data_IF_254202908397
#
_entry.id   IF_254202908397
#
_cell.length_a   1.000
_cell.length_b   1.000
_cell.length_c   1.000
_cell.angle_alpha   90.00
_cell.angle_beta   90.00
_cell.angle_gamma   90.00
#
_symmetry.space_group_name_H-M   'P 1'
#
loop_
_entity.id
_entity.type
_entity.pdbx_description
1 polymer ?
#
# COMPACT_ATOMS: atom_id res chain seq x y z
N UNK A 1 8.89 15.48 -21.20
CA UNK A 1 7.85 16.82 -20.77
C UNK A 1 6.79 16.07 -21.10
N UNK A 2 5.83 16.31 -20.06
CA UNK A 2 4.42 15.70 -20.65
C UNK A 2 3.37 17.06 -21.14
N UNK A 3 2.51 17.14 -22.06
CA UNK A 3 1.00 17.72 -21.94
C UNK A 3 -0.29 16.97 -21.38
N UNK A 4 -0.64 17.79 -20.27
CA UNK A 4 -1.66 17.17 -19.49
C UNK A 4 -3.04 18.16 -20.11
N UNK A 5 -3.77 17.41 -20.00
CA UNK A 5 -5.59 17.85 -20.37
C UNK A 5 -6.03 17.43 -18.95
N UNK A 6 -6.91 18.36 -18.84
CA UNK A 6 -7.73 17.98 -17.45
C UNK A 6 -9.22 18.81 -17.58
N UNK A 7 -9.84 17.72 -17.09
CA UNK A 7 -11.46 18.33 -17.34
C UNK A 7 -11.83 17.98 -15.58
N UNK A 8 -12.82 18.93 -15.16
CA UNK A 8 -13.29 19.50 -13.74
C UNK A 8 -12.21 20.10 -12.60
N UNK A 9 -11.18 20.82 -13.59
CA UNK A 9 -10.46 21.84 -12.75
C UNK A 9 -10.68 22.83 -12.03
N UNK A 10 -12.02 23.09 -12.10
CA UNK A 10 -13.25 23.96 -10.99
C UNK A 10 -13.53 23.07 -9.74
N UNK A 11 -13.26 22.11 -9.89
CA UNK A 11 -14.42 21.01 -8.94
C UNK A 11 -12.87 20.79 -7.81
N UNK A 12 -13.79 20.33 -6.53
CA UNK A 12 -13.05 20.13 -5.56
C UNK A 12 -11.45 19.52 -5.87
N UNK A 13 -11.69 17.87 -6.41
CA UNK A 13 -10.82 17.18 -6.38
C UNK A 13 -9.80 17.65 -7.81
N UNK A 14 -10.60 18.26 -8.77
CA UNK A 14 -10.01 18.78 -10.00
C UNK A 14 -9.00 19.72 -10.13
N UNK A 15 -9.62 20.79 -9.30
CA UNK A 15 -8.94 21.88 -8.95
C UNK A 15 -7.29 21.71 -8.35
N UNK A 16 -7.01 20.58 -7.25
CA UNK A 16 -5.80 20.01 -7.15
C UNK A 16 -5.30 19.25 -7.67
N UNK A 17 -5.73 18.22 -8.44
CA UNK A 17 -4.98 17.86 -9.69
C UNK A 17 -4.70 18.71 -10.52
N UNK A 18 -4.78 19.88 -11.06
CA UNK A 18 -4.60 20.92 -11.93
C UNK A 18 -3.72 22.13 -11.10
N UNK A 19 -3.52 22.03 -10.05
CA UNK A 19 -2.23 23.12 -9.17
C UNK A 19 -1.63 22.05 -9.13
N UNK A 20 -1.46 20.87 -8.33
CA UNK A 20 -0.48 19.91 -8.55
C UNK A 20 0.48 19.66 -10.07
N UNK A 21 -0.39 19.54 -10.91
CA UNK A 21 0.37 19.54 -12.26
C UNK A 21 1.14 20.80 -12.86
N UNK A 22 0.53 22.03 -12.16
CA UNK A 22 1.34 23.50 -12.24
C UNK A 22 2.46 23.79 -11.74
N UNK A 23 2.53 22.80 -10.50
CA UNK A 23 3.63 22.88 -9.55
C UNK A 23 4.41 22.08 -10.35
N UNK A 24 4.02 20.30 -10.74
CA UNK A 24 5.25 20.10 -11.03
C UNK A 24 6.03 20.15 -12.31
N UNK A 25 7.14 19.69 -12.04
CA UNK A 25 8.27 19.97 -13.02
C UNK A 25 8.36 19.25 -14.08
N UNK A 26 7.54 17.61 -13.96
CA UNK A 26 7.23 16.50 -15.27
C UNK A 26 6.19 17.58 -16.52
N UNK A 27 5.44 18.34 -15.76
CA UNK A 27 4.54 18.52 -16.75
C UNK A 27 4.75 19.78 -17.27
N UNK A 28 5.11 20.28 -19.17
CA UNK A 28 5.47 21.51 -19.50
C UNK A 28 4.56 21.99 -19.99
N UNK A 29 3.20 21.55 -19.99
CA UNK A 29 1.97 22.15 -20.60
C UNK A 29 0.50 21.52 -19.79
N UNK A 30 0.06 22.24 -19.05
CA UNK A 30 -1.23 21.84 -18.12
C UNK A 30 -2.46 22.63 -19.27
N UNK A 31 -3.17 21.77 -20.24
CA UNK A 31 -4.21 22.03 -20.50
C UNK A 31 -5.97 22.08 -19.93
N UNK A 32 -6.43 22.83 -19.91
CA UNK A 32 -7.81 22.91 -19.29
C UNK A 32 -8.96 23.12 -19.97
N UNK A 33 -10.02 22.22 -20.04
CA UNK A 33 -11.33 22.65 -20.98
C UNK A 33 -12.32 22.82 -19.63
N UNK A 34 -13.63 23.61 -19.69
CA UNK A 34 -14.32 24.48 -18.79
C UNK A 34 -14.97 25.20 -18.94
N UNK A 35 -16.18 25.19 -18.27
CA UNK A 35 -17.25 26.16 -17.93
C UNK A 35 -17.07 27.75 -17.44
N UNK A 36 -15.88 27.70 -16.71
CA UNK A 36 -15.40 28.63 -16.15
C UNK A 36 -13.42 28.78 -15.84
N UNK A 37 -13.14 30.00 -16.45
CA UNK A 37 -11.53 29.63 -15.60
C UNK A 37 -11.61 29.52 -14.63
N UNK A 38 -10.19 28.54 -14.80
CA UNK A 38 -9.61 27.99 -13.31
C UNK A 38 -8.82 28.93 -12.58
N UNK A 39 -9.54 28.78 -11.07
CA UNK A 39 -8.73 29.74 -10.34
C UNK A 39 -7.36 29.02 -10.03
N UNK A 40 -6.27 29.72 -10.61
CA UNK A 40 -5.26 30.14 -10.33
C UNK A 40 -4.11 30.94 -10.35
N UNK A 41 -3.37 31.21 -10.09
CA UNK A 41 -2.18 32.52 -10.50
C UNK A 41 -1.50 32.30 -12.38
N UNK A 42 -1.49 33.49 -12.97
CA UNK A 42 -1.01 33.13 -14.26
C UNK A 42 -0.05 32.28 -14.17
N UNK A 43 0.10 31.23 -15.23
CA UNK A 43 1.45 30.44 -14.97
C UNK A 43 1.68 30.08 -16.81
N UNK A 44 2.69 30.14 -16.86
CA UNK A 44 3.61 29.93 -18.76
C UNK A 44 2.96 28.44 -19.00
N UNK A 45 2.89 27.64 -18.13
CA UNK A 45 2.48 26.26 -18.34
C UNK A 45 1.23 26.11 -18.51
N UNK A 46 0.18 27.07 -18.21
CA UNK A 46 -1.63 26.98 -18.84
C UNK A 46 -1.64 27.21 -19.58
N UNK A 47 -2.80 26.29 -20.22
CA UNK A 47 -3.69 26.99 -21.35
C UNK A 47 -4.99 26.53 -21.24
N UNK A 48 -5.25 27.52 -20.70
CA UNK A 48 -7.21 27.39 -20.31
C UNK A 48 -8.06 27.63 -21.34
N UNK A 49 -8.36 26.64 -21.90
CA UNK A 49 -9.87 26.75 -22.64
C UNK A 49 -11.59 26.58 -21.90
N UNK A 50 -12.20 28.04 -22.00
CA UNK A 50 -13.38 28.29 -21.38
C UNK A 50 -14.55 28.05 -22.28
N UNK A 51 -14.99 26.51 -22.23
CA UNK A 51 -16.42 26.12 -22.92
C UNK A 51 -17.59 26.17 -22.22
N UNK A 52 -18.65 27.09 -21.89
CA UNK A 52 -19.68 26.89 -21.14
C UNK A 52 -20.51 25.73 -21.82
N UNK A 53 -20.35 25.14 -22.91
CA UNK A 53 -21.39 24.44 -23.73
C UNK A 53 -20.22 22.72 -23.34
N UNK A 54 -20.56 21.87 -22.61
CA UNK A 54 -19.84 20.44 -22.16
C UNK A 54 -20.11 20.02 -23.36
N UNK A 55 -21.45 19.80 -24.01
CA UNK A 55 -21.61 19.29 -25.51
C UNK A 55 -20.27 19.34 -26.39
N UNK A 56 -19.65 20.55 -26.39
CA UNK A 56 -18.28 20.76 -27.46
C UNK A 56 -16.90 20.04 -26.94
N UNK A 57 -17.01 20.27 -25.52
CA UNK A 57 -15.65 19.79 -24.54
C UNK A 57 -14.66 18.49 -25.84
N UNK A 58 -15.48 17.36 -25.98
CA UNK A 58 -14.60 16.18 -27.11
C UNK A 58 -14.22 16.51 -28.15
N UNK A 59 -14.97 17.97 -28.86
CA UNK A 59 -14.40 18.54 -30.22
C UNK A 59 -13.56 19.43 -29.89
N UNK A 60 -13.20 19.85 -28.31
CA UNK A 60 -11.96 21.03 -28.11
C UNK A 60 -10.79 20.25 -28.07
N UNK A 61 -11.12 18.55 -27.27
CA UNK A 61 -10.10 17.96 -27.15
C UNK A 61 -9.01 17.41 -28.19
N UNK A 62 -9.95 17.28 -29.24
CA UNK A 62 -9.62 16.54 -30.38
C UNK A 62 -8.80 17.99 -31.24
N UNK A 63 -9.07 19.19 -30.49
CA UNK A 63 -8.68 20.62 -31.37
C UNK A 63 -7.01 20.97 -30.71
N UNK A 64 -6.90 20.48 -29.06
CA UNK A 64 -5.87 20.47 -28.23
C UNK A 64 -4.63 20.87 -29.12
N UNK A 65 -3.48 21.95 -28.92
CA UNK A 65 -1.91 21.83 -29.58
C UNK A 65 -1.35 22.36 -28.66
N UNK A 66 0.00 21.64 -27.92
CA UNK A 66 0.44 20.18 -28.22
C UNK A 66 -0.72 19.06 -28.14
N UNK A 67 -0.57 18.36 -28.65
CA UNK A 67 -1.47 17.34 -28.34
C UNK A 67 -0.84 16.38 -26.88
N UNK A 68 -2.27 16.43 -25.63
CA UNK A 68 -1.89 15.89 -24.76
C UNK A 68 -1.56 14.44 -24.92
N UNK A 69 -0.97 13.76 -23.65
CA UNK A 69 -0.17 12.72 -23.86
C UNK A 69 -1.27 12.05 -22.55
N UNK A 70 -1.63 12.69 -21.72
CA UNK A 70 -2.14 12.32 -20.84
C UNK A 70 -3.43 13.46 -20.22
N UNK A 71 -4.96 12.40 -19.93
CA UNK A 71 -6.02 13.16 -19.65
C UNK A 71 -6.26 12.71 -18.38
N UNK A 72 -7.05 13.74 -17.61
CA UNK A 72 -7.13 13.41 -16.28
C UNK A 72 -8.87 13.98 -16.61
N UNK A 73 -9.86 13.02 -15.78
CA UNK A 73 -11.04 13.90 -15.97
C UNK A 73 -11.69 13.49 -13.92
N UNK A 74 -11.90 14.50 -13.92
CA UNK A 74 -12.15 14.81 -12.52
C UNK A 74 -14.16 15.43 -12.13
N UNK A 75 -14.61 14.60 -13.54
CA UNK A 75 -15.90 15.49 -13.71
C UNK A 75 -17.18 14.87 -12.79
N UNK A 76 -18.31 14.91 -12.13
CA UNK A 76 -18.94 15.01 -11.10
C UNK A 76 -19.87 16.16 -11.36
N UNK A 77 -21.42 15.80 -10.68
CA UNK A 77 -22.37 16.39 -10.11
C UNK A 77 -22.78 15.94 -9.46
N UNK A 78 -23.70 16.71 -8.23
CA UNK A 78 -25.10 16.31 -7.63
C UNK A 78 -26.32 16.23 -8.54
N UNK A 79 -27.12 15.33 -7.99
CA UNK A 79 -28.36 15.22 -8.65
C UNK A 79 -28.98 16.97 -8.35
N UNK A 80 -28.98 17.61 -6.94
CA UNK A 80 -29.25 18.73 -7.18
C UNK A 80 -28.53 20.15 -7.56
N UNK A 81 -27.69 19.79 -8.16
CA UNK A 81 -26.57 20.59 -8.61
C UNK A 81 -26.87 20.68 -10.54
N UNK A 82 -27.61 19.76 -10.76
CA UNK A 82 -27.76 19.25 -12.13
C UNK A 82 -29.18 19.55 -12.67
N UNK A 83 -30.21 19.61 -11.47
CA UNK A 83 -31.49 19.54 -11.26
C UNK A 83 -32.19 18.61 -11.29
N UNK A 84 -32.01 17.29 -12.26
CA UNK A 84 -32.39 16.44 -12.23
C UNK A 84 -31.39 15.01 -12.39
N UNK A 85 -31.83 13.79 -12.30
CA UNK A 85 -31.13 12.49 -12.44
C UNK A 85 -30.76 12.42 -13.98
N UNK A 86 -31.27 12.39 -15.14
CA UNK A 86 -31.11 12.76 -16.71
C UNK A 86 -29.96 13.84 -16.98
N UNK A 87 -30.19 14.81 -16.05
CA UNK A 87 -28.96 15.95 -16.35
C UNK A 87 -27.58 15.34 -15.11
N UNK A 88 -27.80 15.11 -14.41
CA UNK A 88 -26.70 14.34 -13.73
C UNK A 88 -26.12 13.18 -14.83
N UNK A 89 -26.93 12.41 -15.00
CA UNK A 89 -26.58 11.12 -16.33
C UNK A 89 -25.75 11.82 -17.29
N UNK A 90 -26.14 13.00 -18.12
CA UNK A 90 -25.08 13.38 -19.34
C UNK A 90 -23.63 13.87 -19.00
N UNK A 91 -23.66 14.29 -17.56
CA UNK A 91 -22.32 14.56 -16.62
C UNK A 91 -21.97 13.95 -16.69
N UNK A 92 -21.88 12.91 -15.60
CA UNK A 92 -21.57 11.92 -15.02
C UNK A 92 -21.48 10.47 -16.05
N UNK A 93 -22.02 10.36 -16.44
CA UNK A 93 -21.92 9.17 -17.22
C UNK A 93 -21.42 9.68 -18.93
N UNK A 94 -22.39 10.67 -19.41
CA UNK A 94 -22.11 10.29 -21.39
C UNK A 94 -20.87 11.48 -21.57
N UNK A 95 -21.26 12.66 -20.93
CA UNK A 95 -19.58 13.50 -21.00
C UNK A 95 -18.46 12.69 -20.79
N UNK A 96 -18.61 12.23 -19.75
CA UNK A 96 -17.24 11.47 -19.37
C UNK A 96 -16.88 10.19 -20.90
N UNK A 97 -17.83 9.26 -21.26
CA UNK A 97 -17.85 8.36 -22.02
C UNK A 97 -17.43 9.00 -23.06
N UNK A 98 -17.86 9.79 -23.71
CA UNK A 98 -17.41 11.24 -25.06
C UNK A 98 -16.15 11.77 -24.90
N UNK A 99 -15.55 11.86 -24.14
CA UNK A 99 -14.44 12.58 -23.54
C UNK A 99 -13.40 11.47 -23.95
N UNK A 100 -13.59 10.25 -23.10
CA UNK A 100 -12.66 8.78 -23.05
C UNK A 100 -12.81 8.82 -25.07
N UNK A 101 -13.90 8.58 -25.67
CA UNK A 101 -13.78 8.41 -27.01
C UNK A 101 -12.95 9.13 -27.99
N UNK A 102 -13.02 10.51 -27.69
CA UNK A 102 -12.28 11.59 -28.01
C UNK A 102 -10.83 11.72 -27.72
N UNK A 103 -10.35 11.46 -26.73
CA UNK A 103 -8.74 11.49 -25.98
C UNK A 103 -8.75 9.54 -26.90
N UNK A 104 -8.98 8.43 -27.04
CA UNK A 104 -8.77 7.18 -27.91
C UNK A 104 -8.62 7.62 -29.25
N UNK A 105 -9.75 8.15 -30.00
CA UNK A 105 -9.30 8.58 -31.41
C UNK A 105 -8.19 9.21 -31.90
N UNK A 106 -7.60 10.64 -31.05
CA UNK A 106 -6.79 10.95 -31.06
C UNK A 106 -5.28 10.27 -31.48
N UNK A 107 -5.24 9.01 -30.46
CA UNK A 107 -4.13 8.08 -30.80
C UNK A 107 -3.23 8.84 -29.98
N UNK A 108 -2.82 10.19 -29.39
CA UNK A 108 -1.54 10.56 -28.56
C UNK A 108 -1.71 10.29 -27.16
N UNK A 109 -2.86 10.09 -26.69
CA UNK A 109 -3.12 10.08 -25.30
C UNK A 109 -2.76 8.49 -24.98
N UNK A 110 -1.52 8.34 -24.29
CA UNK A 110 -1.42 6.85 -23.72
C UNK A 110 -2.08 6.79 -22.86
N UNK A 111 -2.04 7.84 -21.21
CA UNK A 111 -2.95 7.27 -20.14
C UNK A 111 -4.10 8.56 -19.95
N UNK A 112 -5.13 7.23 -19.65
CA UNK A 112 -6.41 8.09 -19.25
C UNK A 112 -6.31 8.10 -17.82
N UNK A 113 -6.50 9.14 -16.72
CA UNK A 113 -7.11 9.07 -15.53
C UNK A 113 -8.51 9.59 -14.96
N UNK A 114 -8.90 8.72 -14.19
CA UNK A 114 -10.14 9.29 -13.90
C UNK A 114 -10.60 9.10 -12.19
N UNK A 115 -11.52 10.09 -11.50
CA UNK A 115 -11.51 9.92 -10.23
C UNK A 115 -12.90 9.21 -10.23
N UNK A 116 -13.36 8.14 -9.96
CA UNK A 116 -14.59 7.68 -10.11
C UNK A 116 -14.89 7.58 -8.56
N UNK A 117 -15.61 6.32 -7.66
CA UNK A 117 -15.78 6.15 -6.44
C UNK A 117 -15.52 4.97 -5.74
N UNK A 118 -15.52 4.57 -4.21
CA UNK A 118 -15.10 3.29 -4.22
C UNK A 118 -16.61 2.80 -3.32
N UNK A 119 -16.50 1.54 -3.15
CA UNK A 119 -18.04 0.90 -3.15
C UNK A 119 -19.12 0.86 -4.06
N UNK A 120 -18.81 1.36 -5.29
CA UNK A 120 -19.62 1.58 -6.38
C UNK A 120 -19.86 -0.01 -7.13
N UNK A 121 -19.11 -0.88 -7.22
CA UNK A 121 -18.99 -2.37 -7.02
C UNK A 121 -19.82 -3.41 -6.63
N UNK A 122 -20.01 -2.82 -5.04
CA UNK A 122 -20.25 -3.98 -3.75
C UNK A 122 -21.80 -3.80 -4.02
N UNK A 123 -22.58 -4.96 -3.86
CA UNK A 123 -24.01 -4.85 -3.32
C UNK A 123 -23.98 -4.32 -1.99
N UNK A 124 -24.93 -3.27 -1.81
CA UNK A 124 -26.04 -3.14 -2.81
C UNK A 124 -26.24 -2.23 -3.80
N UNK A 125 -24.93 -1.48 -3.29
CA UNK A 125 -24.86 0.02 -4.21
C UNK A 125 -24.52 -0.18 -5.49
N UNK A 126 -24.03 -1.15 -6.15
CA UNK A 126 -24.42 -1.12 -7.51
C UNK A 126 -25.14 -1.23 -8.39
N UNK A 127 -26.29 -1.28 -7.89
CA UNK A 127 -27.84 -0.95 -8.67
C UNK A 127 -28.34 0.73 -8.15
N UNK A 128 -27.46 1.54 -7.67
CA UNK A 128 -27.82 2.88 -7.38
C UNK A 128 -27.70 3.57 -8.77
N UNK A 129 -28.67 4.04 -9.21
CA UNK A 129 -28.25 5.09 -10.37
C UNK A 129 -27.05 5.78 -10.34
N UNK A 130 -26.04 6.26 -9.14
CA UNK A 130 -24.52 6.56 -8.69
C UNK A 130 -23.56 6.05 -9.21
N UNK A 131 -24.00 4.53 -8.88
CA UNK A 131 -22.90 4.01 -8.96
C UNK A 131 -23.04 3.24 -10.28
N UNK A 132 -23.78 3.38 -11.45
CA UNK A 132 -24.16 3.03 -12.43
C UNK A 132 -23.51 4.26 -13.47
N UNK A 133 -23.33 4.78 -13.37
CA UNK A 133 -23.12 5.85 -13.48
C UNK A 133 -21.31 5.68 -13.70
N UNK A 134 -20.59 6.00 -12.58
CA UNK A 134 -19.19 5.92 -12.09
C UNK A 134 -18.70 4.56 -13.35
N UNK A 135 -19.81 3.34 -12.44
CA UNK A 135 -18.91 1.70 -13.57
C UNK A 135 -18.92 2.12 -14.49
N UNK A 136 -20.44 2.64 -15.50
CA UNK A 136 -20.30 2.58 -17.07
C UNK A 136 -18.66 3.46 -17.47
N UNK A 137 -18.81 4.41 -16.93
CA UNK A 137 -17.33 5.13 -17.49
C UNK A 137 -15.86 4.71 -16.80
N UNK A 138 -15.68 3.58 -15.65
CA UNK A 138 -15.12 3.00 -16.04
C UNK A 138 -14.30 1.73 -17.04
N UNK A 139 -15.81 1.18 -16.86
CA UNK A 139 -16.09 0.28 -18.20
C UNK A 139 -15.73 0.90 -19.11
N UNK A 140 -16.12 1.98 -20.17
CA UNK A 140 -15.91 2.34 -21.49
C UNK A 140 -13.81 2.85 -21.52
N UNK A 141 -13.86 3.03 -19.97
CA UNK A 141 -12.27 3.12 -20.21
C UNK A 141 -11.47 2.22 -20.18
N UNK A 142 -11.86 0.86 -19.46
CA UNK A 142 -11.45 -0.26 -20.16
C UNK A 142 -11.30 -0.70 -21.35
N UNK A 143 -12.41 -0.34 -21.83
CA UNK A 143 -12.63 -1.30 -22.95
C UNK A 143 -11.94 -0.54 -24.37
N UNK A 144 -11.82 1.11 -23.98
CA UNK A 144 -11.25 1.82 -24.82
C UNK A 144 -9.67 1.36 -24.91
N UNK A 145 -9.00 0.59 -24.21
CA UNK A 145 -7.68 0.23 -24.37
C UNK A 145 -6.27 1.16 -24.14
N UNK A 146 -6.57 2.04 -23.80
CA UNK A 146 -5.35 3.19 -23.38
C UNK A 146 -4.03 1.94 -23.04
N UNK A 147 -3.14 2.55 -23.17
CA UNK A 147 -1.53 1.89 -22.49
C UNK A 147 -1.63 1.58 -21.46
N UNK A 148 -2.58 3.09 -20.04
CA UNK A 148 -2.72 2.99 -19.23
C UNK A 148 -3.64 3.82 -18.60
N UNK A 149 -4.71 2.90 -17.99
CA UNK A 149 -5.86 3.50 -17.42
C UNK A 149 -6.17 3.75 -15.83
N UNK A 150 -5.79 4.60 -15.40
CA UNK A 150 -5.66 5.36 -13.93
C UNK A 150 -6.92 5.15 -13.13
N UNK A 151 -7.60 4.14 -12.38
CA UNK A 151 -9.19 4.50 -11.78
C UNK A 151 -9.09 4.82 -10.18
N UNK A 152 -9.10 6.19 -10.03
CA UNK A 152 -8.54 6.39 -8.40
C UNK A 152 -10.51 6.16 -7.74
N UNK A 153 -10.62 5.57 -7.15
CA UNK A 153 -11.63 5.08 -6.14
C UNK A 153 -11.61 5.57 -4.65
N UNK A 154 -11.82 7.06 -4.22
CA UNK A 154 -11.94 7.64 -3.05
C UNK A 154 -12.90 6.87 -2.25
N UNK A 155 -13.76 7.46 -1.12
CA UNK A 155 -14.19 7.49 -0.35
C UNK A 155 -14.69 8.78 -0.48
N UNK A 156 -15.56 9.13 0.82
CA UNK A 156 -16.32 10.41 0.98
C UNK A 156 -15.27 11.68 1.09
N UNK A 157 -15.63 12.39 -0.16
CA UNK A 157 -14.46 13.18 -0.16
C UNK A 157 -14.67 14.81 0.62
N UNK A 158 -13.74 15.02 1.45
CA UNK A 158 -13.46 16.04 2.68
C UNK A 158 -12.70 17.30 1.71
N UNK A 159 -13.63 18.73 2.53
CA UNK A 159 -13.19 19.61 1.74
C UNK A 159 -14.49 21.09 1.67
N UNK A 160 -14.02 22.44 2.24
CA UNK A 160 -15.07 23.25 2.05
C UNK A 160 -15.71 23.87 0.32
N UNK A 161 -16.77 23.35 0.03
CA UNK A 161 -17.96 23.93 -1.04
C UNK A 161 -18.31 25.23 -0.38
N UNK A 162 -18.09 25.97 -1.53
CA UNK A 162 -18.93 27.65 -1.41
C UNK A 162 -20.70 27.25 -1.64
N UNK A 163 -21.08 25.89 -1.22
CA UNK A 163 -22.54 26.05 -1.34
C UNK A 163 -22.92 24.95 -0.68
N UNK A 164 -23.53 25.28 0.63
CA UNK A 164 -24.12 24.58 1.82
C UNK A 164 -25.23 23.44 1.57
N UNK A 165 -24.32 21.91 1.81
CA UNK A 165 -25.45 21.01 1.65
C UNK A 165 -26.38 21.12 3.07
N UNK A 166 -27.89 21.82 2.37
CA UNK A 166 -29.14 21.44 2.88
C UNK A 166 -29.80 19.95 2.61
N UNK A 167 -29.16 19.38 3.15
CA UNK A 167 -29.82 17.68 2.77
C UNK A 167 -29.35 16.48 3.74
N UNK A 168 -27.50 16.85 4.31
CA UNK A 168 -26.84 15.82 4.90
C UNK A 168 -27.01 16.22 6.67
N UNK A 169 -28.30 16.38 7.15
CA UNK A 169 -28.27 17.28 8.37
C UNK A 169 -28.52 15.90 9.67
N UNK A 170 -28.34 14.97 9.40
CA UNK A 170 -28.37 13.87 10.06
C UNK A 170 -27.04 12.57 10.03
N UNK A 171 -25.97 13.22 9.31
CA UNK A 171 -24.73 12.70 9.35
C UNK A 171 -23.65 14.34 9.74
N UNK A 172 -23.51 15.25 9.66
CA UNK A 172 -22.92 16.25 10.23
C UNK A 172 -22.91 15.68 11.90
N UNK A 173 -23.95 15.02 12.38
CA UNK A 173 -24.61 15.36 14.09
C UNK A 173 -23.48 13.83 14.43
N UNK A 174 -23.44 13.16 13.49
CA UNK A 174 -22.94 11.71 14.02
C UNK A 174 -21.13 12.12 13.77
N UNK A 175 -20.82 12.79 12.79
CA UNK A 175 -19.42 13.21 12.82
C UNK A 175 -18.55 13.84 14.15
N UNK A 176 -19.36 14.98 14.33
CA UNK A 176 -19.06 15.50 15.61
C UNK A 176 -18.92 14.29 16.69
N UNK A 177 -19.77 13.53 17.00
CA UNK A 177 -19.61 12.49 17.85
C UNK A 177 -18.65 11.30 17.87
N UNK A 178 -18.61 11.16 16.72
CA UNK A 178 -17.60 10.06 16.13
C UNK A 178 -16.12 10.17 16.11
N UNK A 179 -15.67 11.52 15.86
CA UNK A 179 -14.74 12.45 15.79
C UNK A 179 -14.02 12.93 17.16
N UNK A 180 -14.89 12.62 17.88
CA UNK A 180 -14.27 12.54 19.58
C UNK A 180 -13.67 10.81 20.17
N UNK A 181 -13.94 10.20 19.75
CA UNK A 181 -14.50 8.83 20.18
C UNK A 181 -13.38 7.84 19.60
N UNK A 182 -13.06 7.85 18.01
CA UNK A 182 -12.18 7.08 17.23
C UNK A 182 -11.37 8.12 16.50
N UNK A 183 -10.63 9.16 16.67
CA UNK A 183 -9.52 9.58 16.46
C UNK A 183 -9.47 10.28 14.40
N UNK A 184 -8.42 11.01 14.24
CA UNK A 184 -8.66 11.48 13.48
C UNK A 184 -7.94 10.38 12.31
N UNK A 185 -7.37 9.46 12.06
CA UNK A 185 -7.04 8.55 11.51
C UNK A 185 -8.20 7.60 10.69
N UNK A 186 -9.31 7.49 12.10
CA UNK A 186 -10.41 6.19 11.02
C UNK A 186 -11.26 7.52 9.67
N UNK A 187 -11.21 8.92 10.22
CA UNK A 187 -12.00 9.27 9.37
C UNK A 187 -11.52 9.43 7.58
N UNK A 188 -9.79 9.13 7.74
CA UNK A 188 -9.05 9.27 6.65
C UNK A 188 -9.28 7.57 5.83
N UNK A 189 -9.28 6.82 6.35
CA UNK A 189 -10.38 6.09 5.42
C UNK A 189 -11.69 5.88 4.36
N UNK A 190 -12.36 6.73 5.51
CA UNK A 190 -13.62 7.03 5.22
C UNK A 190 -13.70 7.59 4.48
N UNK A 191 -12.98 8.86 4.00
CA UNK A 191 -13.03 10.47 3.59
C UNK A 191 -11.28 10.94 3.44
N UNK A 192 -11.28 11.08 2.28
CA UNK A 192 -9.71 11.75 1.69
C UNK A 192 -10.30 13.29 1.67
N UNK A 193 -8.72 13.98 1.74
CA UNK A 193 -8.81 15.23 1.21
C UNK A 193 -9.16 15.38 -0.63
N UNK A 194 -9.33 16.45 -0.90
CA UNK A 194 -9.42 16.87 -2.40
C UNK A 194 -7.81 16.98 -2.83
N UNK A 195 -6.51 17.49 -1.82
CA UNK A 195 -5.33 17.74 -2.08
C UNK A 195 -4.97 16.51 -2.58
N UNK A 196 -5.28 15.19 -1.16
CA UNK A 196 -4.34 13.90 -1.19
C UNK A 196 -4.84 13.16 -2.72
N UNK A 197 -6.09 13.30 -2.63
CA UNK A 197 -6.78 12.61 -4.54
C UNK A 197 -5.91 13.38 -5.76
N UNK A 198 -6.09 14.39 -5.31
CA UNK A 198 -5.03 15.24 -6.81
C UNK A 198 -3.77 15.18 -6.57
N UNK A 199 -3.20 15.07 -5.40
CA UNK A 199 -1.62 14.49 -5.29
C UNK A 199 -1.55 13.11 -5.71
N UNK A 200 -2.12 12.30 -5.33
CA UNK A 200 -2.67 10.49 -5.71
C UNK A 200 -2.52 10.67 -7.48
N UNK A 201 -3.44 10.82 -8.08
CA UNK A 201 -3.97 11.04 -9.61
C UNK A 201 -2.95 11.23 -10.82
N UNK A 202 -1.68 12.66 -9.94
CA UNK A 202 -0.51 13.25 -10.45
C UNK A 202 0.43 11.97 -10.50
N UNK A 203 0.68 11.45 -9.39
CA UNK A 203 1.94 10.67 -8.92
C UNK A 203 1.56 9.16 -9.59
N UNK A 204 0.31 8.77 -10.01
CA UNK A 204 -0.41 7.64 -10.24
C UNK A 204 -0.08 7.37 -11.94
N UNK A 205 -0.21 8.50 -13.04
CA UNK A 205 0.40 9.09 -13.97
C UNK A 205 1.39 9.28 -14.46
N UNK A 206 2.10 9.69 -13.55
CA UNK A 206 3.87 10.05 -13.74
C UNK A 206 4.20 8.69 -13.51
N UNK A 207 4.05 7.38 -12.80
CA UNK A 207 4.21 6.28 -12.77
C UNK A 207 3.91 5.72 -13.71
N UNK A 208 2.78 5.76 -14.57
CA UNK A 208 2.09 5.28 -15.41
C UNK A 208 3.18 5.05 -16.75
N UNK A 209 3.39 6.77 -17.00
CA UNK A 209 4.23 7.27 -17.95
C UNK A 209 6.29 7.21 -17.98
N UNK A 210 6.31 6.24 -16.59
CA UNK A 210 7.71 6.10 -16.63
C UNK A 210 7.94 4.55 -16.28
N UNK A 211 6.98 3.80 -17.03
CA UNK A 211 6.45 2.50 -17.06
C UNK A 211 6.30 1.49 -15.54
N UNK A 212 6.11 2.06 -14.46
CA UNK A 212 6.29 1.34 -12.77
C UNK A 212 4.67 1.33 -12.52
N UNK A 213 3.44 1.43 -13.77
CA UNK A 213 1.90 1.10 -13.49
C UNK A 213 2.09 -0.20 -13.12
N UNK A 214 1.74 -1.11 -11.88
CA UNK A 214 1.73 -2.27 -11.77
C UNK A 214 0.55 -3.18 -13.17
N UNK A 215 -0.61 -2.63 -13.93
CA UNK A 215 -1.40 -2.93 -14.73
C UNK A 215 -1.45 -1.73 -15.95
N UNK A 216 -1.49 -2.52 -16.70
CA UNK A 216 -2.32 -1.49 -18.32
C UNK A 216 -3.74 -0.85 -17.64
N UNK A 217 -4.77 -1.80 -16.65
CA UNK A 217 -5.83 -1.30 -16.06
C UNK A 217 -5.99 -1.06 -14.79
N UNK A 218 -5.12 0.16 -13.93
CA UNK A 218 -4.80 -0.08 -12.73
C UNK A 218 -6.10 0.62 -11.79
N UNK A 219 -6.47 -0.09 -11.00
CA UNK A 219 -7.84 0.70 -9.31
C UNK A 219 -6.62 1.54 -8.44
N UNK A 220 -7.01 2.14 -7.90
CA UNK A 220 -6.61 2.61 -6.66
C UNK A 220 -7.62 3.22 -5.81
N UNK A 221 -7.41 2.28 -4.53
CA UNK A 221 -8.53 2.52 -3.54
C UNK A 221 -7.99 3.39 -2.38
N UNK A 222 -9.33 3.39 -1.57
CA UNK A 222 -8.76 4.60 -0.79
C UNK A 222 -7.33 5.05 0.14
N UNK A 223 -6.95 3.74 0.39
CA UNK A 223 -5.73 3.65 1.48
C UNK A 223 -4.46 4.33 0.45
N UNK A 224 -4.58 3.67 -0.58
CA UNK A 224 -3.16 3.40 -1.49
C UNK A 224 -3.57 4.59 -2.19
N UNK A 225 -4.71 5.79 -2.08
CA UNK A 225 -4.94 6.77 -2.41
C UNK A 225 -4.28 7.86 -1.59
N UNK A 226 -4.17 7.09 -0.47
CA UNK A 226 -3.65 8.44 1.25
C UNK A 226 -2.72 8.18 0.74
N UNK A 227 -1.91 6.86 1.23
CA UNK A 227 -0.09 7.02 0.79
C UNK A 227 0.04 7.67 -0.10
N UNK A 228 -0.41 7.09 -1.13
CA UNK A 228 0.54 8.06 -2.53
C UNK A 228 0.01 9.76 -2.31
N UNK A 229 -0.86 9.94 -2.26
CA UNK A 229 -1.17 11.38 -1.85
C UNK A 229 -0.74 12.68 -0.73
N UNK A 230 0.11 12.05 -0.10
CA UNK A 230 0.77 11.81 1.25
C UNK A 230 2.89 11.97 0.87
N UNK A 231 2.70 11.25 0.06
CA UNK A 231 4.11 10.90 -0.30
C UNK A 231 4.88 12.21 -0.85
N UNK A 232 4.40 13.10 -0.83
CA UNK A 232 5.05 14.79 -1.21
C UNK A 232 5.49 15.32 -0.13
N UNK A 233 4.39 15.21 1.29
CA UNK A 233 4.68 16.04 2.59
C UNK A 233 5.90 15.30 3.60
N UNK A 234 5.83 14.08 3.16
CA UNK A 234 7.22 13.08 3.54
C UNK A 234 8.37 13.62 2.88
N UNK A 235 8.19 13.79 1.39
CA UNK A 235 9.46 13.40 0.99
C UNK A 235 10.26 15.09 0.93
N UNK A 236 9.78 15.93 1.88
CA UNK A 236 10.43 17.00 2.14
C UNK A 236 11.36 17.35 3.12
N UNK A 237 11.56 16.22 3.85
CA UNK A 237 12.17 15.77 4.85
C UNK A 237 13.04 14.24 4.71
N UNK A 238 13.39 14.01 3.55
CA UNK A 238 13.71 12.43 3.27
C UNK A 238 14.30 12.46 1.87
N UNK A 239 14.36 13.20 0.59
CA UNK A 239 15.72 13.21 0.13
C UNK A 239 16.77 14.31 -0.40
N UNK A 240 17.27 13.81 0.71
CA UNK A 240 18.96 14.44 0.17
C UNK A 240 19.37 13.34 0.43
N UNK A 241 19.91 12.91 -0.74
CA UNK A 241 20.96 11.65 -1.37
C UNK A 241 21.15 10.54 -0.57
N UNK A 242 20.61 9.74 -0.79
CA UNK A 242 21.25 8.31 -0.17
C UNK A 242 22.41 8.06 -0.30
N UNK A 243 23.20 7.79 0.25
CA UNK A 243 24.50 7.39 0.05
C UNK A 243 23.98 5.38 0.17
N UNK A 244 24.76 4.22 -0.46
CA UNK A 244 24.76 3.10 -0.60
C UNK A 244 24.38 2.84 0.52
N UNK A 245 23.63 2.18 1.44
CA UNK A 245 23.04 1.10 2.24
C UNK A 245 24.57 0.52 3.13
N UNK A 246 25.44 0.46 4.29
CA UNK A 246 26.13 -0.24 5.02
C UNK A 246 25.94 -1.89 4.88
N UNK A 247 26.65 -2.52 4.18
CA UNK A 247 26.47 -3.95 4.00
C UNK A 247 26.70 -4.57 5.46
N UNK A 248 26.66 -3.72 6.48
CA UNK A 248 27.20 -4.38 7.77
C UNK A 248 26.72 -3.33 8.40
N UNK A 249 26.21 -3.66 9.69
CA UNK A 249 25.15 -2.87 10.74
C UNK A 249 25.51 -3.34 12.73
N UNK A 250 25.61 -2.71 13.52
CA UNK A 250 26.15 -2.55 14.70
C UNK A 250 27.47 -2.78 15.20
N UNK A 251 28.02 -3.13 16.14
CA UNK A 251 29.36 -3.22 16.40
C UNK A 251 29.96 -4.33 16.23
N UNK A 252 31.47 -4.80 16.02
CA UNK A 252 32.16 -5.54 16.35
C UNK A 252 31.77 -6.60 17.40
N UNK A 253 31.40 -6.15 18.52
CA UNK A 253 31.92 -6.88 19.70
C UNK A 253 30.23 -7.55 19.94
N UNK A 254 28.97 -7.62 18.98
CA UNK A 254 27.90 -7.94 19.09
C UNK A 254 26.71 -6.79 19.30
N UNK A 255 25.84 -7.47 19.83
CA UNK A 255 24.29 -6.58 19.77
C UNK A 255 24.58 -5.53 20.91
N UNK A 256 24.02 -4.76 20.82
CA UNK A 256 23.85 -3.59 22.22
C UNK A 256 22.33 -2.91 22.35
N UNK A 257 21.97 -2.89 23.84
CA UNK A 257 20.57 -2.28 24.04
C UNK A 257 19.81 -1.97 23.42
N UNK A 258 18.82 -1.54 22.75
CA UNK A 258 18.17 -2.44 23.67
C UNK A 258 18.17 -4.11 23.08
N UNK A 259 18.97 -4.74 22.47
CA UNK A 259 19.10 -6.00 22.02
C UNK A 259 20.12 -6.49 23.14
N UNK A 260 19.78 -8.01 23.23
CA UNK A 260 18.89 -8.79 22.41
C UNK A 260 17.50 -8.72 22.78
N UNK A 261 16.23 -9.09 21.36
CA UNK A 261 15.28 -9.33 22.01
C UNK A 261 13.78 -10.40 21.79
N UNK A 262 13.42 -11.08 22.52
CA UNK A 262 12.91 -12.48 22.13
C UNK A 262 11.41 -12.12 21.50
N UNK A 263 10.88 -13.17 21.18
CA UNK A 263 9.68 -13.48 20.20
C UNK A 263 8.95 -14.75 20.33
N UNK A 264 8.53 -15.73 20.76
CA UNK A 264 7.90 -16.50 20.51
C UNK A 264 6.57 -16.91 19.93
N UNK A 265 6.10 -17.84 19.49
CA UNK A 265 5.08 -18.19 18.87
C UNK A 265 4.91 -19.68 18.32
N UNK A 266 3.47 -20.03 17.78
CA UNK A 266 3.69 -20.95 16.78
C UNK A 266 3.11 -19.83 14.96
N UNK A 267 3.89 -20.51 14.20
CA UNK A 267 3.69 -20.23 13.05
C UNK A 267 2.72 -20.07 12.45
N UNK A 268 1.82 -18.92 12.20
CA UNK A 268 0.56 -18.87 11.52
C UNK A 268 0.38 -17.95 9.94
N UNK A 269 -0.50 -18.53 9.42
CA UNK A 269 -0.48 -17.90 8.01
C UNK A 269 -0.78 -16.92 7.84
N UNK A 270 0.12 -16.19 7.32
CA UNK A 270 0.02 -14.81 6.54
C UNK A 270 -1.37 -14.24 5.95
N UNK A 271 -1.67 -13.15 5.34
CA UNK A 271 -2.87 -12.72 4.35
C UNK A 271 -2.68 -12.95 3.07
N UNK A 272 -1.78 -14.09 2.66
CA UNK A 272 -1.65 -14.34 1.55
C UNK A 272 -1.20 -13.26 0.27
N UNK A 273 0.01 -12.92 1.05
CA UNK A 273 0.27 -10.89 0.60
C UNK A 273 1.22 -11.24 -0.42
N UNK A 274 1.56 -12.45 -1.10
CA UNK A 274 2.47 -12.79 -2.45
C UNK A 274 3.64 -12.69 -1.76
N UNK A 275 4.09 -12.65 -1.00
CA UNK A 275 5.77 -12.49 -0.38
C UNK A 275 6.30 -14.53 -0.91
N UNK A 276 5.58 -15.16 -0.52
CA UNK A 276 6.22 -16.50 -1.36
C UNK A 276 6.04 -16.62 -2.75
N UNK A 277 5.20 -15.85 -3.90
CA UNK A 277 5.44 -15.83 -5.13
C UNK A 277 6.73 -14.69 -5.72
N UNK A 278 7.37 -13.85 -4.33
CA UNK A 278 7.93 -12.45 -5.01
C UNK A 278 9.45 -13.71 -4.32
N UNK A 279 9.55 -14.96 -4.28
CA UNK A 279 10.36 -15.84 -3.72
C UNK A 279 10.99 -14.95 -2.39
N UNK A 280 10.22 -14.68 -1.62
CA UNK A 280 10.55 -14.20 0.05
C UNK A 280 9.53 -14.46 0.75
N UNK A 281 9.55 -15.79 1.11
CA UNK A 281 8.34 -16.58 1.91
C UNK A 281 8.57 -15.90 3.40
N UNK A 282 7.35 -15.68 4.13
CA UNK A 282 7.53 -14.72 5.36
C UNK A 282 6.37 -16.21 6.64
N UNK A 283 7.08 -16.48 7.26
CA UNK A 283 6.62 -16.67 8.87
C UNK A 283 5.48 -15.28 9.64
N UNK A 284 4.71 -15.66 9.63
CA UNK A 284 4.05 -14.89 10.59
C UNK A 284 4.28 -15.17 12.43
N UNK A 285 4.10 -14.46 13.09
CA UNK A 285 3.87 -15.07 14.79
C UNK A 285 2.91 -14.34 15.28
N UNK A 286 1.74 -14.54 16.14
CA UNK A 286 0.90 -14.11 17.15
C UNK A 286 1.78 -12.80 17.99
N UNK A 287 1.12 -11.69 17.82
CA UNK A 287 1.95 -10.60 18.40
C UNK A 287 1.43 -10.34 19.52
N UNK A 288 1.30 -11.09 20.87
CA UNK A 288 0.53 -10.71 22.50
C UNK A 288 1.71 -9.19 23.14
N UNK A 289 1.21 -8.46 23.54
CA UNK A 289 1.66 -7.30 24.06
C UNK A 289 2.16 -7.69 25.41
N UNK A 290 1.09 -8.37 26.30
CA UNK A 290 1.62 -8.90 27.68
C UNK A 290 3.04 -9.25 28.00
N UNK A 291 3.20 -10.56 26.74
CA UNK A 291 4.03 -11.69 26.64
C UNK A 291 5.40 -11.02 26.19
N UNK A 292 4.88 -10.17 25.11
CA UNK A 292 5.84 -9.29 24.28
C UNK A 292 6.09 -7.65 24.44
N UNK A 293 6.30 -7.24 25.46
CA UNK A 293 5.64 -5.47 25.67
C UNK A 293 6.43 -4.61 24.98
N UNK A 294 8.09 -5.34 24.65
CA UNK A 294 8.75 -4.31 23.74
C UNK A 294 8.52 -4.04 22.05
N UNK A 295 7.56 -4.71 21.74
CA UNK A 295 7.00 -4.36 20.28
C UNK A 295 6.08 -3.65 20.53
N UNK A 296 5.64 -3.13 21.44
CA UNK A 296 4.79 -1.90 21.51
C UNK A 296 5.54 -0.57 20.63
N UNK A 297 6.40 -0.43 21.87
CA UNK A 297 7.72 0.69 21.62
C UNK A 297 8.62 0.70 20.81
N UNK A 298 9.39 -0.62 20.48
CA UNK A 298 10.06 -0.47 19.60
C UNK A 298 9.89 0.35 17.64
N UNK A 299 10.77 0.86 17.23
CA UNK A 299 9.92 1.50 15.53
C UNK A 299 9.74 0.56 15.06
N UNK A 300 9.15 0.92 14.08
CA UNK A 300 8.82 -0.17 13.06
C UNK A 300 9.67 0.17 11.78
N UNK A 301 9.98 -1.19 11.31
CA UNK A 301 11.51 -1.46 10.62
C UNK A 301 11.86 -2.97 9.87
N UNK A 302 12.97 -2.62 9.15
CA UNK A 302 13.20 -4.19 9.52
C UNK A 302 14.63 -4.41 10.43
N UNK A 303 14.46 -5.62 11.04
CA UNK A 303 15.37 -6.11 12.07
C UNK A 303 16.28 -6.99 11.69
N UNK A 304 16.84 -8.12 12.12
CA UNK A 304 17.65 -9.01 11.78
C UNK A 304 18.18 -9.90 13.26
N UNK A 305 17.94 -10.99 13.02
CA UNK A 305 18.66 -12.18 13.80
C UNK A 305 18.36 -13.44 13.76
N UNK A 306 18.06 -14.23 15.23
CA UNK A 306 18.27 -15.38 14.74
C UNK A 306 16.93 -16.32 15.17
N UNK A 307 16.19 -17.22 14.22
CA UNK A 307 15.10 -18.02 14.33
C UNK A 307 15.36 -19.11 14.98
N UNK A 308 14.45 -19.98 15.67
CA UNK A 308 14.53 -21.07 16.15
C UNK A 308 13.54 -22.25 15.66
N UNK A 309 13.07 -23.28 15.08
CA UNK A 309 11.93 -23.56 14.83
C UNK A 309 12.19 -25.36 15.06
N UNK A 310 11.26 -25.96 15.69
CA UNK A 310 10.83 -26.85 16.46
C UNK A 310 10.32 -28.10 15.01
N UNK A 311 10.63 -28.33 14.06
CA UNK A 311 10.25 -28.47 12.89
C UNK A 311 10.14 -30.29 12.87
N UNK A 312 8.77 -30.81 12.60
CA UNK A 312 8.54 -32.08 13.02
C UNK A 312 9.33 -33.26 12.06
N UNK A 313 8.97 -34.42 12.77
CA UNK A 313 10.28 -35.50 12.66
C UNK A 313 9.69 -35.92 10.91
N UNK A 314 8.87 -35.81 10.16
CA UNK A 314 8.40 -35.51 8.77
C UNK A 314 9.23 -34.31 7.98
N UNK A 315 9.40 -33.62 8.34
CA UNK A 315 10.06 -32.50 8.12
C UNK A 315 11.35 -32.33 6.90
N UNK A 316 11.67 -32.02 5.89
CA UNK A 316 12.63 -32.65 4.68
C UNK A 316 14.02 -31.95 5.62
N UNK A 317 13.95 -30.56 6.15
CA UNK A 317 14.92 -29.89 7.22
C UNK A 317 15.29 -29.90 8.23
N UNK A 318 14.16 -31.07 8.82
CA UNK A 318 15.10 -31.70 10.07
C UNK A 318 16.09 -32.10 10.37
N UNK A 319 17.11 -31.63 11.18
CA UNK A 319 18.18 -31.88 11.46
C UNK A 319 18.15 -33.18 12.39
N UNK A 320 18.95 -34.30 12.27
CA UNK A 320 18.87 -35.65 12.60
C UNK A 320 18.82 -35.78 14.22
N UNK A 321 18.34 -36.80 14.67
CA UNK A 321 17.97 -36.71 16.32
C UNK A 321 19.73 -36.79 16.93
N UNK A 322 20.68 -36.53 16.70
CA UNK A 322 22.07 -37.12 16.97
C UNK A 322 22.61 -35.57 17.08
N UNK A 323 21.90 -34.41 17.46
CA UNK A 323 21.87 -32.61 17.23
C UNK A 323 21.63 -32.52 18.80
N UNK A 324 22.62 -31.99 19.39
CA UNK A 324 22.06 -31.88 21.11
C UNK A 324 20.62 -30.96 21.41
N UNK A 325 19.54 -30.50 20.37
CA UNK A 325 18.78 -29.91 20.64
C UNK A 325 17.63 -30.21 19.55
N UNK A 326 16.39 -30.77 19.41
CA UNK A 326 15.62 -30.59 18.64
C UNK A 326 14.83 -29.26 18.44
N UNK A 327 15.65 -28.00 18.54
CA UNK A 327 15.39 -26.76 17.81
C UNK A 327 16.69 -26.61 16.35
N UNK A 328 16.03 -26.54 15.16
CA UNK A 328 16.85 -26.25 14.20
C UNK A 328 17.04 -24.65 13.95
N UNK A 329 18.41 -23.88 14.10
CA UNK A 329 18.27 -22.04 14.08
C UNK A 329 19.09 -22.14 12.69
N UNK A 330 18.41 -20.45 12.47
CA UNK A 330 18.34 -20.19 11.30
C UNK A 330 18.80 -18.63 11.21
N UNK A 331 19.42 -18.12 10.27
CA UNK A 331 19.43 -16.58 10.28
C UNK A 331 18.18 -16.49 9.68
N UNK A 332 17.77 -14.58 10.19
CA UNK A 332 16.65 -14.39 9.53
C UNK A 332 16.59 -12.49 9.80
N UNK A 333 15.56 -12.36 8.27
CA UNK A 333 15.13 -11.20 8.74
C UNK A 333 13.74 -10.77 9.24
N UNK A 334 13.25 -9.75 9.62
CA UNK A 334 12.08 -9.38 10.69
C UNK A 334 11.55 -8.07 10.43
N UNK A 335 10.63 -7.68 9.52
CA UNK A 335 9.64 -6.54 9.82
C UNK A 335 8.50 -6.70 10.57
N UNK A 336 8.69 -5.55 11.59
CA UNK A 336 7.92 -4.74 12.58
C UNK A 336 7.14 -3.67 11.98
N UNK A 337 5.55 -3.98 11.76
CA UNK A 337 4.81 -2.88 11.35
C UNK A 337 3.49 -2.95 12.29
N UNK A 338 2.51 -2.27 11.58
CA UNK A 338 1.19 -1.90 11.88
C UNK A 338 0.30 -2.91 10.64
N UNK A 339 -0.37 -4.15 11.52
CA UNK A 339 -1.30 -4.83 10.50
C UNK A 339 -2.74 -3.71 10.49
N UNK A 340 -2.61 -3.65 8.83
CA UNK A 340 -3.88 -2.72 7.93
C UNK A 340 -5.11 -3.49 8.46
N UNK A 341 -5.43 -4.43 8.60
CA UNK A 341 -6.43 -5.83 8.79
C UNK A 341 -7.71 -5.44 9.86
N UNK A 342 -6.69 -5.15 10.96
CA UNK A 342 -7.02 -4.93 12.15
C UNK A 342 -6.93 -3.42 13.05
N UNK A 343 -7.44 -2.87 12.28
CA UNK A 343 -7.61 -1.12 11.92
C UNK A 343 -6.45 -1.02 12.65
N UNK A 344 -5.33 -1.23 12.55
CA UNK A 344 -3.78 -0.76 12.84
C UNK A 344 -4.02 -0.64 14.61
N UNK A 345 -3.95 -1.05 15.41
CA UNK A 345 -4.67 -1.71 16.50
C UNK A 345 -3.26 -2.83 17.08
N UNK A 346 -2.54 -3.54 16.79
CA UNK A 346 -1.62 -4.67 16.68
C UNK A 346 -0.98 -4.19 15.69
N UNK A 347 0.28 -4.46 16.33
CA UNK A 347 1.86 -4.78 15.75
C UNK A 347 1.52 -6.26 14.98
N UNK A 348 2.41 -6.38 13.20
CA UNK A 348 2.62 -7.40 12.63
C UNK A 348 4.45 -7.90 12.81
N UNK A 349 4.40 -9.33 13.15
CA UNK A 349 5.80 -9.42 13.23
C UNK A 349 5.86 -10.48 12.16
N UNK A 350 6.60 -10.14 10.56
CA UNK A 350 6.44 -10.78 10.05
C UNK A 350 7.99 -11.34 9.65
N UNK A 351 8.42 -12.77 9.44
CA UNK A 351 9.89 -13.25 9.73
C UNK A 351 10.55 -13.88 8.65
N UNK A 352 11.50 -13.31 7.35
CA UNK A 352 12.04 -14.35 6.56
C UNK A 352 13.47 -14.69 7.08
N UNK A 353 13.14 -16.46 7.13
CA UNK A 353 13.95 -17.07 7.20
C UNK A 353 14.89 -17.39 6.29
N UNK A 354 16.35 -16.95 6.30
CA UNK A 354 17.28 -17.08 5.57
C UNK A 354 17.86 -18.29 4.89
N UNK A 355 16.53 -19.23 5.00
CA UNK A 355 16.62 -20.57 4.50
C UNK A 355 15.73 -20.97 3.37
N UNK A 356 15.92 -21.87 2.47
CA UNK A 356 15.33 -22.51 1.40
C UNK A 356 14.51 -24.15 2.17
N UNK A 357 13.24 -23.29 2.65
CA UNK A 357 13.29 -24.65 2.99
C UNK A 357 12.01 -25.49 1.60
N UNK A 358 12.10 -26.83 1.76
CA UNK A 358 11.70 -28.05 1.33
C UNK A 358 10.29 -28.69 1.10
N UNK A 359 9.63 -27.86 2.49
CA UNK A 359 8.01 -27.60 2.45
C UNK A 359 7.66 -26.95 4.17
N UNK A 360 6.43 -26.38 3.66
CA UNK A 360 5.80 -25.48 4.72
C UNK A 360 6.06 -25.68 5.89
N UNK A 361 6.04 -25.22 6.97
CA UNK A 361 6.41 -25.04 8.11
C UNK A 361 5.39 -24.67 9.13
N UNK A 362 3.64 -24.83 9.05
CA UNK A 362 2.85 -23.68 9.92
C UNK A 362 2.25 -25.06 10.90
N UNK A 363 2.44 -24.02 11.76
CA UNK A 363 1.74 -24.04 13.32
C UNK A 363 3.02 -24.84 13.77
N UNK A 364 4.22 -24.79 13.51
CA UNK A 364 5.14 -24.97 14.39
C UNK A 364 6.05 -24.01 15.53
N UNK A 365 6.63 -24.49 16.40
CA UNK A 365 6.59 -23.40 17.00
C UNK A 365 8.18 -22.87 16.87
N UNK A 366 7.99 -21.81 17.06
CA UNK A 366 9.04 -20.86 16.17
C UNK A 366 9.30 -19.91 17.50
N UNK A 367 11.15 -19.51 18.09
CA UNK A 367 11.73 -18.69 18.61
C UNK A 367 12.23 -17.77 18.02
N UNK A 368 12.31 -16.42 18.09
CA UNK A 368 12.99 -15.60 17.68
C UNK A 368 13.99 -14.65 18.52
N UNK A 369 15.24 -14.35 18.28
CA UNK A 369 16.47 -13.68 18.89
C UNK A 369 16.62 -12.02 17.82
N UNK A 370 15.92 -11.14 18.05
CA UNK A 370 16.52 -10.00 17.11
C UNK A 370 17.81 -9.48 18.16
N UNK A 371 18.47 -9.03 16.71
CA UNK A 371 19.79 -9.05 17.66
C UNK A 371 20.12 -7.11 17.76
N UNK A 372 19.26 -6.71 16.00
CA UNK A 372 19.83 -4.98 15.45
C UNK A 372 18.58 -5.13 14.35
N UNK A 373 19.12 -3.59 14.18
CA UNK A 373 18.00 -2.67 13.46
C UNK A 373 18.87 -2.86 11.89
N UNK A 374 18.23 -2.92 10.52
CA UNK A 374 18.78 -2.90 9.40
C UNK A 374 18.62 -1.33 9.27
N UNK A 375 17.05 -0.76 8.92
CA UNK A 375 16.18 0.61 8.72
C UNK A 375 14.85 0.46 9.02
N UNK A 376 14.29 1.56 9.04
CA UNK A 376 12.75 1.96 9.32
C UNK A 376 12.35 0.81 8.06
N UNK A 377 10.73 1.37 8.21
CA UNK A 377 9.92 1.12 6.83
C UNK A 377 10.15 2.15 5.94
N UNK A 378 10.28 1.35 4.34
CA UNK A 378 10.54 2.38 3.02
C UNK A 378 8.97 2.13 2.29
N UNK A 379 9.03 3.08 2.06
CA UNK A 379 7.25 3.27 0.79
C UNK A 379 8.47 3.10 -0.51
N UNK A 380 7.83 2.11 -1.36
CA UNK A 380 8.23 1.89 -2.40
C UNK A 380 7.65 1.65 -3.75
N UNK A 381 8.06 2.68 -5.28
CA UNK A 381 7.80 2.86 -6.07
C UNK A 381 7.09 1.89 -6.98
N UNK A 382 7.15 0.46 -6.21
CA UNK A 382 7.21 -0.94 -7.18
C UNK A 382 7.58 -2.02 -6.31
N UNK A 383 6.88 -3.46 -6.75
CA UNK A 383 7.38 -4.18 -6.04
C UNK A 383 9.14 -4.57 -6.64
N UNK A 384 9.60 -4.39 -7.42
CA UNK A 384 11.00 -4.95 -7.99
C UNK A 384 12.05 -3.77 -7.65
N UNK A 385 11.20 -2.75 -6.34
CA UNK A 385 11.96 -1.93 -5.95
C UNK A 385 12.12 -2.32 -4.43
N UNK A 386 11.06 -2.90 -3.76
CA UNK A 386 10.57 -3.92 -2.57
C UNK A 386 11.67 -4.99 -2.58
N UNK A 387 11.49 -5.88 -3.77
CA UNK A 387 12.32 -7.07 -3.96
C UNK A 387 14.01 -6.63 -3.56
N UNK A 388 14.34 -5.79 -4.31
CA UNK A 388 15.66 -5.31 -4.32
C UNK A 388 16.19 -4.84 -2.74
N UNK A 389 15.90 -4.36 -2.67
CA UNK A 389 15.75 -3.76 -0.66
C UNK A 389 15.79 -4.99 0.05
N UNK A 390 14.69 -5.69 -0.18
CA UNK A 390 14.81 -6.89 0.63
C UNK A 390 16.27 -7.94 0.52
N UNK A 391 16.46 -7.83 -0.33
CA UNK A 391 17.51 -8.40 -0.74
C UNK A 391 18.91 -7.94 -0.26
N UNK A 392 18.91 -6.64 -0.22
CA UNK A 392 19.74 -5.82 0.45
C UNK A 392 19.70 -5.93 2.10
N UNK A 393 18.60 -6.24 2.38
CA UNK A 393 18.16 -6.21 4.01
C UNK A 393 18.61 -8.10 4.42
N UNK A 394 18.56 -9.10 3.66
CA UNK A 394 18.80 -10.10 3.70
C UNK A 394 20.63 -10.04 3.72
N UNK A 395 21.24 -9.60 2.94
CA UNK A 395 22.77 -9.38 2.57
C UNK A 395 23.39 -8.65 3.82
N UNK A 396 22.68 -7.66 4.25
CA UNK A 396 23.23 -7.47 5.87
C UNK A 396 23.14 -7.78 6.88
N UNK A 397 21.79 -8.60 6.80
CA UNK A 397 21.55 -9.88 8.54
C UNK A 397 23.10 -11.09 7.80
N UNK A 398 22.76 -11.49 6.47
CA UNK A 398 24.05 -12.50 6.92
C UNK A 398 25.13 -11.68 6.62
N UNK A 399 26.01 -10.66 6.57
CA UNK A 399 26.89 -10.21 6.96
C UNK A 399 27.45 -9.98 8.17
N UNK A 400 26.38 -9.21 8.59
CA UNK A 400 26.13 -8.66 10.15
C UNK A 400 26.32 -9.90 11.49
N UNK A 401 25.86 -10.76 11.12
CA UNK A 401 25.43 -12.10 11.84
C UNK A 401 26.81 -13.29 11.26
N UNK A 402 27.61 -12.99 10.48
CA UNK A 402 28.77 -13.43 10.50
C UNK A 402 29.78 -13.39 10.73
N UNK A 403 29.84 -12.05 11.77
CA UNK A 403 30.92 -11.68 12.84
C UNK A 403 30.70 -12.43 13.89
N UNK A 404 31.94 -12.12 14.74
CA UNK A 404 32.27 -13.47 16.12
C UNK A 404 31.16 -12.83 17.13
N UNK A 405 31.00 -11.21 17.48
CA UNK A 405 30.01 -11.02 18.42
C UNK A 405 28.74 -11.36 17.78
N UNK A 406 28.48 -11.81 16.59
CA UNK A 406 27.44 -12.42 16.41
C UNK A 406 26.84 -13.62 16.50
N UNK A 407 27.73 -14.05 16.10
CA UNK A 407 27.71 -15.71 15.86
C UNK A 407 27.28 -16.44 17.15
N UNK A 408 25.95 -17.20 17.01
CA UNK A 408 26.06 -17.95 18.82
C UNK A 408 27.08 -18.46 19.02
N UNK A 409 27.23 -18.46 20.01
CA UNK A 409 28.52 -19.42 20.84
C UNK A 409 28.06 -21.03 21.02
N UNK A 410 26.75 -21.74 20.89
CA UNK A 410 26.47 -22.87 21.11
C UNK A 410 26.44 -23.63 19.66
N UNK A 411 26.51 -22.87 18.60
CA UNK A 411 26.49 -23.35 17.40
C UNK A 411 27.26 -23.12 16.68
N UNK A 412 28.32 -22.17 16.73
CA UNK A 412 29.66 -22.27 15.96
C UNK A 412 30.89 -21.74 16.73
N UNK A 413 31.79 -21.95 16.65
CA UNK A 413 32.92 -22.28 17.08
C UNK A 413 33.98 -20.85 17.11
N UNK A 414 34.26 -20.06 18.45
CA UNK A 414 34.26 -19.44 18.21
C UNK A 414 32.73 -17.93 18.26
N UNK A 415 31.74 -18.24 18.45
CA UNK A 415 30.91 -17.72 18.49
C UNK A 415 30.57 -16.97 19.91
N UNK A 416 30.22 -15.41 19.65
CA UNK A 416 30.49 -14.85 21.30
C UNK A 416 28.88 -14.65 21.79
N UNK A 417 28.10 -14.53 20.81
CA UNK A 417 26.56 -14.36 21.31
C UNK A 417 25.91 -15.55 21.56
N UNK A 418 25.12 -15.26 23.16
CA UNK A 418 24.38 -15.85 23.54
C UNK A 418 22.93 -16.60 23.52
N UNK A 419 23.01 -17.84 23.00
CA UNK A 419 21.63 -18.18 22.14
C UNK A 419 20.40 -18.85 22.86
N UNK A 420 21.28 -19.52 23.83
CA UNK A 420 20.98 -20.59 25.11
C UNK A 420 19.53 -20.95 24.75
N UNK A 421 18.86 -19.31 25.04
CA UNK A 421 17.51 -19.68 24.99
C UNK A 421 17.05 -20.19 23.96
N UNK A 422 17.23 -20.08 22.80
CA UNK A 422 16.65 -20.67 21.51
C UNK A 422 16.72 -21.74 21.51
N UNK A 423 17.67 -22.45 22.01
CA UNK A 423 17.66 -24.23 22.05
C UNK A 423 17.34 -24.74 22.97
N UNK A 424 17.21 -24.21 23.99
CA UNK A 424 16.37 -25.30 25.62
C UNK A 424 15.48 -25.78 24.78
N UNK A 425 15.46 -26.95 25.59
CA UNK A 425 14.55 -27.95 25.33
C UNK A 425 13.21 -27.23 25.99
N UNK A 426 12.10 -28.07 25.06
CA UNK A 426 10.40 -27.29 25.74
C UNK A 426 10.63 -27.44 27.35
N UNK A 427 9.99 -26.85 28.16
CA UNK A 427 9.30 -27.27 29.58
C UNK A 427 7.89 -27.69 29.51
N UNK A 428 7.63 -29.08 30.58
CA UNK A 428 6.44 -29.30 30.40
C UNK A 428 5.50 -28.86 30.36
N UNK A 429 5.31 -27.69 30.76
CA UNK A 429 4.35 -26.96 30.24
C UNK A 429 4.14 -26.02 28.98
N UNK A 430 4.90 -26.02 28.22
CA UNK A 430 5.18 -25.94 26.73
C UNK A 430 4.76 -26.75 25.82
N UNK A 431 5.39 -28.27 26.26
CA UNK A 431 5.01 -29.68 26.04
C UNK A 431 3.46 -29.94 25.66
N UNK A 432 2.61 -29.67 26.87
CA UNK A 432 1.38 -29.83 26.80
C UNK A 432 0.79 -28.96 25.43
N UNK A 433 1.54 -27.79 25.67
CA UNK A 433 0.77 -26.50 24.32
C UNK A 433 1.06 -27.17 23.35
N UNK A 434 2.01 -27.29 23.11
CA UNK A 434 2.65 -27.80 21.31
C UNK A 434 1.32 -29.20 20.85
N UNK A 435 1.43 -30.10 21.76
CA UNK A 435 0.67 -31.61 21.98
C UNK A 435 -0.88 -31.43 21.78
N UNK A 436 -1.48 -30.28 22.65
CA UNK A 436 -2.87 -29.92 22.55
C UNK A 436 -3.76 -29.14 21.06
N UNK A 437 -2.20 -28.27 20.56
CA UNK A 437 -2.49 -27.63 19.05
C UNK A 437 -2.01 -28.75 18.03
N UNK A 438 -1.04 -29.48 17.79
CA UNK A 438 -1.18 -30.53 17.16
C UNK A 438 -2.22 -31.37 16.99
N UNK A 439 -2.67 -31.99 17.93
CA UNK A 439 -3.90 -32.91 17.73
C UNK A 439 -5.37 -32.31 16.87
N UNK A 440 -5.71 -31.12 16.69
CA UNK A 440 -6.30 -29.82 16.08
C UNK A 440 -5.77 -30.12 14.77
N UNK A 441 -5.32 -30.22 14.16
CA UNK A 441 -4.79 -30.08 12.72
C UNK A 441 -4.95 -31.25 11.56
N UNK A 442 -5.08 -32.47 12.77
CA UNK A 442 -5.47 -33.88 11.74
C UNK A 442 -6.78 -34.19 11.14
N UNK A 443 -7.81 -33.28 11.95
CA UNK A 443 -9.43 -33.19 11.95
C UNK A 443 -9.81 -32.79 10.84
N UNK A 444 -9.60 -31.87 10.27
CA UNK A 444 -10.11 -30.67 9.32
C UNK A 444 -9.68 -30.60 7.70
N UNK A 445 -9.29 -31.84 7.46
CA UNK A 445 -9.39 -32.20 6.05
C UNK A 445 -10.31 -33.14 5.69
N UNK A 446 -11.27 -32.95 5.21
CA UNK A 446 -12.28 -33.92 4.34
C UNK A 446 -13.61 -33.41 4.12
N UNK A 447 -13.95 -32.47 3.46
CA UNK A 447 -15.05 -32.19 3.13
C UNK A 447 -15.04 -31.43 1.48
N UNK A 448 -15.02 -31.86 0.27
CA UNK A 448 -15.34 -31.35 -1.17
C UNK A 448 -16.63 -30.77 -0.88
N UNK A 449 -16.93 -29.49 -1.57
CA UNK A 449 -18.27 -29.14 -1.65
C UNK A 449 -18.33 -29.03 -3.40
N UNK A 450 -19.33 -29.82 -3.68
CA UNK A 450 -19.73 -30.16 -5.38
C UNK A 450 -20.19 -28.60 -5.87
#
# INVERSE_FOLDING_TARGET
MSTSAVFGCTGLVGHHIFATLLASDSASTVQTISRRAPKAAPSPKLQATVEPDSSQWPAKLAALTPPPTTVYSALGTTRAAAGSLANQWKIDHDLNVDIVKAAKARGDVSTFVFISSGGTRGLPFSVTPYARMKNGVEDAIKEAGFDHAVILKPGLIKGEREVGRAGLGLMVGVSRLVGKVFGQRTMDTWSQDGEIIGRAAVRAAEMAAAGRAPAKYWVIEGLEISEMGKMGEADKRHRTTMSPRPLITGPPSGPSPPYPLRLSGPVIPGFGRGSSSLGIPTANLPVDTPATPWIATIPSGVYFGWASLLLPASHPDRRPASDATEFSLFPMVMSIGYNPFFKNATRSAEVHVLHGFGADFYGVPMRLLLVGFIRDELDYAGVEALIADIKVDCEVARNSLARDGWRPREVAEGGELDCGWLLRDLEEGERVEVAQRGGKQEGEGGEEVK
#
